data_IF_681775498557
#
_entry.id   IF_681775498557
#
_cell.length_a   1.000
_cell.length_b   1.000
_cell.length_c   1.000
_cell.angle_alpha   90.00
_cell.angle_beta   90.00
_cell.angle_gamma   90.00
#
_symmetry.space_group_name_H-M   'P 1'
#
loop_
_entity.id
_entity.type
_entity.pdbx_description
1 polymer ?
#
# COMPACT_ATOMS: atom_id res chain seq x y z
N UNK A 1 3.12 11.73 -3.48
CA UNK A 1 3.93 12.82 -2.57
C UNK A 1 4.52 12.35 -0.96
N UNK A 2 5.61 12.52 -0.78
CA UNK A 2 6.16 11.96 0.52
C UNK A 2 6.77 13.03 0.76
N UNK A 3 6.38 13.07 2.18
CA UNK A 3 6.46 14.64 3.26
C UNK A 3 6.37 14.40 4.44
N UNK A 4 7.12 15.04 5.49
CA UNK A 4 6.71 15.22 6.93
C UNK A 4 6.47 13.60 7.68
N UNK A 5 8.03 12.71 7.01
CA UNK A 5 7.02 11.42 7.38
C UNK A 5 6.01 10.55 6.97
N UNK A 6 5.21 10.54 6.31
CA UNK A 6 4.35 10.38 5.51
C UNK A 6 4.27 10.37 3.97
N UNK A 7 3.99 8.94 3.51
CA UNK A 7 3.55 8.94 1.73
C UNK A 7 2.07 9.30 1.84
N UNK A 8 1.61 9.67 0.74
CA UNK A 8 0.27 9.54 0.38
C UNK A 8 0.38 9.28 -1.63
N UNK A 9 -0.42 8.62 -1.49
CA UNK A 9 -0.97 7.86 -2.81
C UNK A 9 -2.42 8.76 -3.07
N UNK A 10 -2.44 10.10 -3.79
CA UNK A 10 -3.25 10.52 -4.17
C UNK A 10 -3.67 9.88 -5.82
N UNK A 11 -5.20 9.54 -5.44
CA UNK A 11 -6.14 8.72 -6.44
C UNK A 11 -7.08 9.15 -6.37
N UNK A 12 -7.86 8.98 -7.71
CA UNK A 12 -9.13 9.71 -7.68
C UNK A 12 -10.66 9.17 -6.80
N UNK A 13 -10.64 8.19 -7.06
CA UNK A 13 -10.99 7.07 -6.58
C UNK A 13 -11.30 6.70 -5.16
N UNK A 14 -10.26 7.26 -4.32
CA UNK A 14 -10.09 7.47 -3.05
C UNK A 14 -11.55 6.86 -2.09
N UNK A 15 -12.26 8.24 -2.49
CA UNK A 15 -13.20 7.89 -1.49
C UNK A 15 -14.80 7.20 -2.53
N UNK A 16 -14.33 6.21 -3.67
CA UNK A 16 -15.47 5.83 -4.72
C UNK A 16 -15.62 4.74 -4.90
N UNK A 17 -14.13 4.23 -4.70
CA UNK A 17 -14.30 2.31 -4.63
C UNK A 17 -14.75 1.71 -3.30
N UNK A 18 -16.00 0.66 -3.74
CA UNK A 18 -16.82 0.32 -2.61
C UNK A 18 -15.93 -0.17 -1.50
N UNK A 19 -16.58 0.11 -0.22
CA UNK A 19 -15.92 -0.83 1.49
C UNK A 19 -16.47 -1.73 1.35
N UNK A 20 -15.09 -2.94 2.08
CA UNK A 20 -15.22 -3.91 2.57
C UNK A 20 -15.46 -3.27 3.96
N UNK A 21 -15.59 -4.75 5.12
CA UNK A 21 -15.26 -4.38 6.44
C UNK A 21 -14.45 -5.66 6.97
N UNK A 22 -13.18 -4.83 7.75
CA UNK A 22 -12.20 -5.96 8.20
C UNK A 22 -12.25 -5.68 9.72
N UNK A 23 -11.57 -6.65 10.63
CA UNK A 23 -11.50 -6.74 12.28
C UNK A 23 -10.26 -5.83 12.08
N UNK A 24 -10.09 -4.56 12.97
CA UNK A 24 -9.03 -3.26 13.52
C UNK A 24 -7.89 -4.66 13.61
N UNK A 25 -6.79 -4.11 13.68
CA UNK A 25 -5.29 -5.16 14.01
C UNK A 25 -5.51 -4.83 15.90
N UNK A 26 -6.45 -4.26 16.60
CA UNK A 26 -7.07 -4.42 17.84
C UNK A 26 -7.54 -5.52 18.34
N UNK A 27 -8.36 -6.84 17.09
CA UNK A 27 -9.19 -7.26 17.07
C UNK A 27 -10.67 -6.72 18.47
N UNK A 28 -10.73 -5.70 18.51
CA UNK A 28 -11.80 -5.36 19.27
C UNK A 28 -13.22 -3.96 18.55
N UNK A 29 -12.95 -4.21 17.43
CA UNK A 29 -13.81 -3.24 16.52
C UNK A 29 -13.75 -4.07 14.82
N UNK A 30 -14.44 -3.06 13.99
CA UNK A 30 -14.20 -3.47 12.42
C UNK A 30 -13.55 -1.89 12.36
N UNK A 31 -13.41 -1.97 10.54
CA UNK A 31 -12.82 -0.90 9.76
C UNK A 31 -13.49 -1.41 8.62
N UNK A 32 -13.63 0.16 7.65
CA UNK A 32 -14.10 -0.01 6.80
C UNK A 32 -12.75 0.57 5.76
N UNK A 33 -12.83 -0.55 4.54
CA UNK A 33 -11.29 -0.35 4.31
C UNK A 33 -12.06 -0.17 2.54
N UNK A 34 -11.13 0.33 1.63
CA UNK A 34 -11.44 0.45 0.20
C UNK A 34 -10.74 0.35 -1.11
N UNK A 35 -9.01 0.32 -0.32
CA UNK A 35 -8.00 0.13 -1.18
C UNK A 35 -6.56 -0.26 -0.29
N UNK A 36 -6.05 -0.90 -1.63
CA UNK A 36 -4.79 -1.22 -0.61
C UNK A 36 -3.46 -0.14 -1.62
N UNK A 37 -2.53 -0.04 -0.97
CA UNK A 37 -1.80 0.51 -1.35
C UNK A 37 -0.45 -0.52 -1.99
N UNK A 38 -0.15 -0.64 -3.37
CA UNK A 38 1.02 -1.61 -3.56
C UNK A 38 2.04 -1.23 -3.50
N UNK A 39 3.42 -1.47 -3.51
CA UNK A 39 4.49 -1.26 -3.53
C UNK A 39 5.63 -1.98 -4.47
N UNK A 40 6.33 -1.62 -5.62
CA UNK A 40 7.08 -2.17 -6.18
C UNK A 40 8.78 -1.82 -5.92
N UNK A 41 9.29 -2.99 -6.09
CA UNK A 41 10.83 -2.91 -5.06
C UNK A 41 11.46 -3.77 -6.05
N UNK A 42 12.91 -3.28 -6.50
CA UNK A 42 13.93 -3.81 -7.62
C UNK A 42 14.71 -4.67 -6.31
N UNK A 43 15.06 -5.64 -5.98
CA UNK A 43 15.77 -6.15 -5.46
C UNK A 43 16.36 -7.42 -6.20
N UNK A 44 17.71 -7.21 -6.43
CA UNK A 44 18.60 -7.94 -7.22
C UNK A 44 18.42 -8.55 -8.28
N UNK A 45 17.90 -6.94 -9.37
CA UNK A 45 17.42 -6.75 -10.53
C UNK A 45 16.17 -7.57 -10.90
N UNK A 46 15.40 -8.24 -10.04
CA UNK A 46 14.41 -8.55 -10.43
C UNK A 46 13.06 -7.62 -9.36
N UNK A 47 11.95 -7.25 -9.87
CA UNK A 47 10.94 -6.42 -9.95
C UNK A 47 10.12 -7.29 -8.54
N UNK A 48 9.88 -6.97 -7.19
CA UNK A 48 8.98 -7.64 -6.44
C UNK A 48 7.62 -6.37 -6.26
N UNK A 49 6.09 -7.14 -5.95
CA UNK A 49 5.62 -6.06 -5.82
C UNK A 49 4.61 -6.54 -4.69
N UNK A 50 3.77 -5.99 -3.56
CA UNK A 50 2.84 -6.62 -2.89
C UNK A 50 2.42 -4.99 -2.40
N UNK A 51 1.38 -5.40 -1.25
CA UNK A 51 0.45 -4.25 -0.65
C UNK A 51 1.03 -4.16 0.74
N UNK A 52 1.21 -3.35 1.29
CA UNK A 52 2.02 -3.01 2.83
C UNK A 52 0.97 -2.35 3.56
N UNK A 53 -0.30 -1.70 3.18
CA UNK A 53 -1.31 -1.76 4.09
C UNK A 53 -2.80 -1.43 3.79
N UNK A 54 -3.82 -1.07 4.71
CA UNK A 54 -5.61 -0.66 4.09
C UNK A 54 -5.29 0.92 4.10
N UNK A 55 -6.27 1.13 2.61
CA UNK A 55 -7.02 2.54 3.42
C UNK A 55 -8.17 2.33 3.63
N UNK A 56 -8.80 3.53 4.36
CA UNK A 56 -9.68 3.80 4.30
C UNK A 56 -10.65 4.94 3.40
N UNK A 57 -12.02 4.93 3.35
CA UNK A 57 -12.78 5.87 2.33
C UNK A 57 -12.31 7.44 2.41
N UNK A 58 -11.35 7.74 1.25
CA UNK A 58 -11.12 9.19 1.75
C UNK A 58 -9.81 9.21 1.90
N UNK A 59 -9.32 8.46 2.23
CA UNK A 59 -7.99 8.15 2.53
C UNK A 59 -7.04 7.38 1.91
N UNK A 60 -5.70 8.60 1.64
CA UNK A 60 -4.67 8.05 0.94
C UNK A 60 -3.01 8.01 1.43
N UNK A 61 -2.72 8.46 2.68
CA UNK A 61 -1.82 8.75 3.22
C UNK A 61 -1.71 7.55 4.82
N UNK A 62 -0.09 6.84 4.78
CA UNK A 62 0.39 6.72 5.76
C UNK A 62 1.78 6.65 6.18
N UNK A 63 2.31 6.77 7.48
CA UNK A 63 3.38 6.52 7.85
C UNK A 63 4.35 5.90 6.87
N UNK A 64 5.51 6.67 6.44
CA UNK A 64 6.38 6.02 5.81
C UNK A 64 7.31 4.70 6.24
N UNK A 65 7.00 4.57 7.79
CA UNK A 65 7.67 3.54 8.36
C UNK A 65 6.87 2.15 8.31
N UNK A 66 5.49 1.97 7.38
CA UNK A 66 5.07 0.98 6.71
C UNK A 66 5.21 0.45 5.81
N UNK A 67 5.76 1.60 4.88
CA UNK A 67 6.97 1.01 3.63
C UNK A 67 7.38 -0.16 3.71
N UNK A 68 7.88 -0.95 4.59
CA UNK A 68 8.81 -2.07 5.22
C UNK A 68 8.01 -3.57 4.71
N UNK A 69 9.36 -4.15 5.01
CA UNK A 69 9.01 -5.62 4.72
C UNK A 69 7.90 -6.54 5.30
N UNK A 70 7.91 -5.38 7.44
CA UNK A 70 7.03 -6.39 8.17
C UNK A 70 5.62 -6.24 7.60
N UNK A 71 5.08 -5.31 6.85
CA UNK A 71 4.09 -4.73 6.55
C UNK A 71 3.72 -5.29 5.19
N UNK A 72 4.99 -5.64 4.24
CA UNK A 72 4.75 -6.02 3.03
C UNK A 72 4.45 -7.27 3.00
N UNK A 73 5.15 -8.30 4.20
CA UNK A 73 4.83 -10.14 4.34
C UNK A 73 4.99 -11.05 3.21
N UNK A 74 6.01 -10.43 1.84
CA UNK A 74 5.84 -11.39 0.72
C UNK A 74 7.53 -11.54 0.52
N UNK A 75 7.71 -12.99 0.30
CA UNK A 75 9.23 -13.12 0.02
C UNK A 75 9.61 -12.07 -1.52
N UNK A 76 10.71 -11.85 -1.46
CA UNK A 76 12.05 -12.04 -0.47
C UNK A 76 11.87 -10.56 0.26
N UNK A 77 11.14 -9.60 -0.12
CA UNK A 77 10.94 -8.52 0.55
C UNK A 77 10.61 -8.42 2.36
N UNK A 78 10.45 -9.39 3.25
CA UNK A 78 10.36 -9.48 4.19
C UNK A 78 10.71 -8.68 5.06
N UNK A 79 11.83 -8.82 4.95
CA UNK A 79 12.69 -7.94 5.69
C UNK A 79 13.54 -6.72 5.20
N UNK A 80 13.13 -6.27 3.69
CA UNK A 80 13.39 -5.25 3.03
C UNK A 80 12.95 -3.85 3.82
N UNK A 81 13.84 -3.29 3.63
CA UNK A 81 13.30 -1.63 4.17
C UNK A 81 13.93 -0.66 2.80
N UNK A 82 13.25 0.20 3.01
CA UNK A 82 13.76 1.02 1.91
C UNK A 82 15.45 2.09 1.39
N UNK A 83 15.85 1.70 1.21
CA UNK A 83 17.15 2.76 1.23
C UNK A 83 17.21 4.51 0.68
N UNK A 84 17.90 5.34 1.29
CA UNK A 84 17.54 7.28 0.65
C UNK A 84 18.27 6.57 -0.84
N UNK A 85 17.69 7.37 -1.97
CA UNK A 85 17.75 7.03 -3.04
C UNK A 85 17.49 5.74 -4.29
N UNK A 86 16.82 5.16 -3.07
CA UNK A 86 16.03 3.29 -3.66
C UNK A 86 15.24 4.49 -4.74
N UNK A 87 14.82 3.68 -6.37
CA UNK A 87 13.68 3.92 -6.89
C UNK A 87 12.45 2.52 -6.61
N UNK A 88 11.42 3.39 -6.27
CA UNK A 88 10.36 2.36 -5.78
C UNK A 88 9.11 3.10 -6.92
N UNK A 89 8.17 2.36 -6.84
CA UNK A 89 7.03 2.56 -7.29
C UNK A 89 6.03 2.06 -6.58
N UNK A 90 4.53 2.97 -6.87
CA UNK A 90 3.77 2.58 -5.92
C UNK A 90 2.55 2.84 -6.83
N UNK A 91 1.70 2.41 -6.18
CA UNK A 91 -0.10 2.31 -7.05
C UNK A 91 -1.01 2.19 -5.71
N UNK A 92 -2.25 2.66 -6.25
CA UNK A 92 -3.31 1.95 -5.54
C UNK A 92 -3.77 1.32 -6.43
N UNK A 93 -4.55 0.20 -5.26
CA UNK A 93 -5.83 -0.73 -6.61
C UNK A 93 -6.95 -0.98 -5.53
N UNK A 94 -7.79 -1.75 -5.69
CA UNK A 94 -9.23 -2.17 -4.99
C UNK A 94 -8.18 -3.11 -3.93
N UNK A 95 -8.96 -3.68 -3.36
CA UNK A 95 -9.07 -4.36 -2.25
C UNK A 95 -8.44 -5.91 -2.92
N UNK A 96 -6.86 -6.35 -1.82
CA UNK A 96 -6.14 -7.15 -3.12
C UNK A 96 -5.15 -7.90 -1.85
N UNK A 97 -5.37 -7.38 -0.44
CA UNK A 97 -4.43 -7.46 0.51
C UNK A 97 -4.78 -8.91 1.59
N UNK A 98 -5.97 -9.43 1.05
CA UNK A 98 -6.61 -10.78 1.71
C UNK A 98 -7.35 -11.29 0.24
N UNK A 99 -7.13 -12.52 0.15
CA UNK A 99 -7.64 -13.63 -1.00
C UNK A 99 -9.06 -13.69 -0.97
N UNK A 100 -9.86 -13.29 0.54
CA UNK A 100 -11.15 -13.30 0.58
C UNK A 100 -12.16 -12.12 -0.04
N UNK A 101 -11.49 -11.11 0.34
CA UNK A 101 -11.69 -9.81 -0.02
C UNK A 101 -11.24 -8.91 -1.29
N UNK A 102 -12.21 -8.81 -2.34
CA UNK A 102 -11.86 -7.93 -3.29
C UNK A 102 -13.21 -6.90 -3.26
N UNK A 103 -13.36 -5.85 -3.80
CA UNK A 103 -14.09 -4.93 -4.05
C UNK A 103 -14.47 -3.94 -5.66
N UNK A 104 -13.61 -3.94 -6.06
CA UNK A 104 -13.35 -3.74 -7.82
C UNK A 104 -12.20 -3.98 -8.51
N UNK A 105 -12.11 -4.13 -9.52
CA UNK A 105 -11.18 -4.45 -10.40
C UNK A 105 -10.43 -3.26 -11.18
N UNK A 106 -9.96 -2.73 -10.06
CA UNK A 106 -9.29 -1.09 -10.64
C UNK A 106 -8.12 -0.94 -10.14
N UNK A 107 -6.65 -0.33 -10.76
CA UNK A 107 -5.32 0.53 -9.92
C UNK A 107 -5.23 1.54 -10.55
N UNK A 108 -4.54 2.56 -9.95
CA UNK A 108 -3.88 3.63 -10.72
C UNK A 108 -2.89 3.07 -11.75
N UNK A 109 -1.84 4.32 -11.95
CA UNK A 109 -1.00 4.07 -12.75
C UNK A 109 0.42 3.80 -11.65
N UNK A 110 1.35 3.37 -11.68
CA UNK A 110 2.35 3.54 -10.87
C UNK A 110 3.15 4.68 -11.37
N UNK A 111 3.69 4.80 -10.04
CA UNK A 111 4.03 6.53 -9.89
C UNK A 111 5.45 6.20 -9.22
N UNK A 112 6.80 6.63 -9.94
CA UNK A 112 7.80 6.67 -9.32
C UNK A 112 8.50 6.99 -8.69
N UNK A 113 9.03 7.15 -7.22
CA UNK A 113 9.26 7.29 -5.98
C UNK A 113 11.10 7.42 -6.07
N UNK A 114 11.79 8.38 -5.60
CA UNK A 114 13.04 8.05 -5.09
C UNK A 114 12.88 8.32 -3.67
N UNK A 115 13.48 7.91 -2.56
CA UNK A 115 13.24 6.75 -1.43
C UNK A 115 14.36 8.57 -0.60
N UNK A 116 13.47 8.85 0.25
CA UNK A 116 14.32 10.83 0.43
C UNK A 116 15.51 9.72 1.92
#
# INVERSE_FOLDING_TARGET
EIGAGVICLNFDKSASWPSASIDHTSGTRKINVNANPLVFVNHGGQWYGGTWEWFTPGNGCKPMTSVAGDHIKVAPLVDWVPATGEEIYFMAAGLSRSASITNVQERSQPVKVIWP
#
